data_IF_426651996345
#
_entry.id   IF_426651996345
#
_cell.length_a   1.000
_cell.length_b   1.000
_cell.length_c   1.000
_cell.angle_alpha   90.00
_cell.angle_beta   90.00
_cell.angle_gamma   90.00
#
_symmetry.space_group_name_H-M   'P 1'
#
loop_
_entity.id
_entity.type
_entity.pdbx_description
1 polymer ?
#
# COMPACT_ATOMS: atom_id res chain seq x y z
N UNK A 1 26.95 -4.17 7.50
CA UNK A 1 26.81 -4.90 6.38
C UNK A 1 28.85 -5.47 5.59
N UNK A 2 28.62 -6.18 5.37
CA UNK A 2 30.21 -6.56 4.81
C UNK A 2 29.94 -6.98 3.32
N UNK A 3 30.53 -6.15 2.15
CA UNK A 3 30.19 -6.15 0.57
C UNK A 3 31.74 -6.29 0.02
N UNK A 4 30.85 -7.65 -0.74
CA UNK A 4 32.39 -8.31 -1.44
C UNK A 4 31.65 -8.24 -3.12
N UNK A 5 32.37 -8.47 -4.04
CA UNK A 5 32.29 -8.69 -5.33
C UNK A 5 31.34 -9.72 -5.80
N UNK A 6 31.37 -10.31 -4.86
CA UNK A 6 30.00 -11.49 -5.06
C UNK A 6 28.83 -11.52 -4.39
N UNK A 7 29.23 -10.90 -3.08
CA UNK A 7 28.29 -11.35 -1.76
C UNK A 7 28.10 -10.18 -1.26
N UNK A 8 26.24 -9.79 -0.70
CA UNK A 8 26.26 -8.98 0.60
C UNK A 8 26.45 -9.93 1.76
N UNK A 9 26.93 -9.59 2.74
CA UNK A 9 26.47 -9.93 3.90
C UNK A 9 26.08 -9.17 5.28
N UNK A 10 25.29 -9.53 5.86
CA UNK A 10 24.44 -8.96 7.20
C UNK A 10 24.57 -9.62 7.86
N UNK A 11 25.06 -9.38 9.10
CA UNK A 11 25.59 -9.70 10.53
C UNK A 11 24.55 -8.31 11.37
N UNK A 12 23.66 -9.10 12.45
CA UNK A 12 22.85 -8.24 13.16
C UNK A 12 24.20 -7.83 14.63
N UNK A 13 24.04 -6.48 14.79
CA UNK A 13 24.76 -6.48 16.02
C UNK A 13 24.34 -6.67 17.29
N UNK A 14 24.74 -7.41 18.08
CA UNK A 14 24.33 -7.70 19.50
C UNK A 14 23.57 -8.97 19.99
N UNK A 15 23.52 -10.14 19.34
CA UNK A 15 23.11 -11.26 19.99
C UNK A 15 24.10 -12.07 20.44
N UNK A 16 23.61 -11.89 21.84
CA UNK A 16 25.21 -12.85 22.24
C UNK A 16 25.08 -14.21 22.60
N UNK A 17 26.31 -15.14 21.93
CA UNK A 17 26.04 -16.57 22.12
C UNK A 17 25.05 -17.40 22.85
N UNK A 18 24.14 -17.57 21.75
CA UNK A 18 23.00 -19.23 22.65
C UNK A 18 22.15 -19.56 21.43
N UNK A 19 21.78 -18.89 20.35
CA UNK A 19 21.10 -19.18 19.58
C UNK A 19 21.40 -18.98 17.86
N UNK A 20 21.29 -19.87 17.12
CA UNK A 20 21.93 -19.64 16.03
C UNK A 20 20.99 -19.23 14.92
N UNK A 21 21.87 -17.65 14.79
CA UNK A 21 21.20 -16.80 13.75
C UNK A 21 22.69 -16.74 13.06
N UNK A 22 23.15 -17.33 11.96
CA UNK A 22 24.01 -17.24 10.99
C UNK A 22 24.10 -15.85 10.08
N UNK A 23 25.34 -15.36 9.75
CA UNK A 23 24.93 -14.20 9.25
C UNK A 23 24.54 -14.57 7.35
N UNK A 24 23.23 -13.63 7.80
CA UNK A 24 22.52 -13.72 5.99
C UNK A 24 23.42 -13.04 4.95
N UNK A 25 23.41 -14.01 3.81
CA UNK A 25 24.23 -12.84 2.53
C UNK A 25 22.98 -13.67 1.40
N UNK A 26 23.34 -12.55 0.49
CA UNK A 26 23.06 -12.46 -0.89
C UNK A 26 23.64 -12.46 -1.74
N UNK A 27 23.86 -13.15 -3.39
CA UNK A 27 24.61 -12.80 -4.14
C UNK A 27 24.17 -11.85 -4.98
N UNK A 28 25.35 -11.17 -5.62
CA UNK A 28 24.80 -10.09 -5.99
C UNK A 28 24.20 -10.24 -7.87
N UNK A 29 24.80 -11.45 -7.95
CA UNK A 29 24.62 -11.77 -9.62
C UNK A 29 22.78 -12.17 -8.73
N UNK A 30 22.43 -12.49 -8.10
CA UNK A 30 21.06 -12.78 -7.72
C UNK A 30 19.99 -11.81 -7.83
N UNK A 31 19.97 -10.60 -8.11
CA UNK A 31 19.79 -9.14 -7.89
C UNK A 31 18.75 -8.98 -9.35
N UNK A 32 17.69 -8.82 -9.27
CA UNK A 32 16.69 -8.65 -10.19
C UNK A 32 16.50 -7.15 -11.14
N UNK A 33 16.64 -6.31 -9.49
CA UNK A 33 16.08 -5.29 -9.13
C UNK A 33 16.37 -4.56 -8.37
N UNK A 34 16.40 -3.14 -8.30
CA UNK A 34 16.38 -2.45 -6.50
C UNK A 34 15.46 -1.19 -6.42
N UNK A 35 15.29 -0.97 -5.51
CA UNK A 35 14.56 0.34 -5.04
C UNK A 35 14.78 1.35 -3.99
N UNK A 36 14.79 2.59 -3.93
CA UNK A 36 15.45 3.32 -2.92
C UNK A 36 13.93 3.30 -2.05
N UNK A 37 14.47 3.63 -0.72
CA UNK A 37 13.52 3.33 0.10
C UNK A 37 13.36 4.03 2.00
N UNK A 38 12.37 4.14 2.28
CA UNK A 38 12.59 4.67 3.49
C UNK A 38 13.34 4.12 4.97
N UNK A 39 13.63 4.43 5.94
CA UNK A 39 14.30 3.65 7.40
C UNK A 39 13.02 4.87 8.28
N UNK A 40 12.02 4.40 8.35
CA UNK A 40 10.83 5.11 9.51
C UNK A 40 10.41 6.32 8.12
N UNK A 41 11.15 7.87 8.47
CA UNK A 41 11.07 8.56 7.37
C UNK A 41 12.04 9.18 6.72
N UNK A 42 13.31 8.68 6.74
CA UNK A 42 14.43 9.04 6.58
C UNK A 42 14.72 8.59 5.19
N UNK A 43 15.37 9.06 4.01
CA UNK A 43 15.55 8.57 2.40
C UNK A 43 17.22 7.98 2.91
N UNK A 44 17.20 6.60 3.83
CA UNK A 44 18.46 5.81 4.15
C UNK A 44 18.15 4.41 3.24
N UNK A 45 17.47 3.94 3.39
CA UNK A 45 16.82 2.47 3.08
C UNK A 45 17.35 2.18 1.56
N UNK A 46 17.51 0.60 1.15
CA UNK A 46 17.25 -0.16 -0.19
C UNK A 46 17.02 -1.35 -0.04
N UNK A 47 15.89 -0.95 -1.16
CA UNK A 47 15.53 -2.51 -1.21
C UNK A 47 16.21 -3.34 -2.63
N UNK A 48 16.13 -4.63 -2.38
CA UNK A 48 16.62 -5.59 -3.25
C UNK A 48 16.02 -6.67 -3.54
N UNK A 49 15.78 -7.00 -4.97
CA UNK A 49 14.75 -7.90 -5.38
C UNK A 49 15.42 -8.96 -5.85
N UNK A 50 15.15 -10.22 -5.84
CA UNK A 50 15.87 -11.60 -5.86
C UNK A 50 15.32 -12.30 -7.15
N UNK A 51 15.81 -13.14 -7.54
CA UNK A 51 15.32 -13.65 -8.72
C UNK A 51 14.43 -14.76 -8.34
N UNK A 52 14.31 -15.15 -7.15
CA UNK A 52 13.49 -16.12 -6.65
C UNK A 52 12.09 -15.24 -5.64
N UNK A 53 12.03 -14.25 -6.37
CA UNK A 53 10.65 -13.97 -6.09
C UNK A 53 10.75 -12.85 -4.29
N UNK A 54 11.98 -13.04 -4.06
CA UNK A 54 11.95 -12.62 -2.58
C UNK A 54 12.51 -11.55 -2.54
N UNK A 55 12.55 -10.85 -1.55
CA UNK A 55 13.38 -8.89 -1.65
C UNK A 55 13.42 -8.96 -0.45
N UNK A 56 14.70 -7.85 -0.41
CA UNK A 56 15.57 -7.69 1.52
C UNK A 56 15.35 -6.04 1.35
N UNK A 57 15.16 -5.80 2.64
CA UNK A 57 15.45 -4.11 2.92
C UNK A 57 16.34 -3.74 4.35
N UNK A 58 17.57 -3.30 3.55
CA UNK A 58 18.53 -2.79 3.80
C UNK A 58 18.28 -1.13 4.34
N UNK A 59 18.60 -0.83 6.20
CA UNK A 59 19.13 0.55 6.31
C UNK A 59 20.32 1.00 6.52
N UNK A 60 20.78 2.50 6.03
CA UNK A 60 22.00 3.01 6.28
C UNK A 60 22.08 4.12 6.68
N UNK A 61 22.81 4.05 7.55
CA UNK A 61 23.19 5.57 8.50
C UNK A 61 22.80 6.89 7.44
N UNK A 62 22.73 6.78 6.13
CA UNK A 62 22.66 7.95 5.41
C UNK A 62 22.25 7.30 3.76
N UNK A 63 21.58 8.29 3.31
CA UNK A 63 21.39 7.96 1.09
C UNK A 63 22.92 8.16 0.83
N UNK A 64 24.02 8.71 1.42
CA UNK A 64 25.39 8.33 0.38
C UNK A 64 25.70 7.03 0.88
N UNK A 65 25.74 6.40 2.15
CA UNK A 65 25.69 5.17 1.96
C UNK A 65 25.62 4.12 1.51
N UNK A 66 23.72 4.30 1.12
CA UNK A 66 22.59 3.46 0.17
C UNK A 66 23.56 3.55 -1.38
N UNK A 67 23.58 4.68 -1.63
CA UNK A 67 24.09 4.81 -3.12
C UNK A 67 25.30 4.17 -3.43
N UNK A 68 26.05 4.07 -2.53
CA UNK A 68 27.63 3.71 -2.29
C UNK A 68 27.18 2.30 -2.96
N UNK A 69 26.12 1.25 -2.09
CA UNK A 69 25.91 0.27 -2.00
C UNK A 69 25.03 0.36 -3.60
N UNK A 70 24.41 0.85 -3.60
CA UNK A 70 23.58 0.96 -5.14
C UNK A 70 24.56 0.74 -6.41
N UNK A 71 25.90 1.88 -6.26
CA UNK A 71 26.38 1.73 -7.26
C UNK A 71 27.41 0.71 -7.53
N UNK A 72 27.36 -0.44 -6.44
CA UNK A 72 27.41 -1.98 -6.69
C UNK A 72 27.10 -3.10 -7.44
N UNK A 73 26.17 -2.48 -7.67
CA UNK A 73 24.83 -3.33 -8.52
C UNK A 73 25.01 -3.82 -9.80
N UNK A 74 24.94 -4.84 -10.58
CA UNK A 74 25.28 -4.91 -11.52
C UNK A 74 24.65 -4.14 -13.03
N UNK A 75 25.48 -3.84 -13.75
CA UNK A 75 25.23 -2.79 -14.96
C UNK A 75 23.86 -3.12 -15.41
N UNK A 76 23.02 -2.37 -15.13
CA UNK A 76 21.58 -2.45 -15.96
C UNK A 76 20.78 -2.92 -14.86
N UNK A 77 20.80 -3.18 -13.74
CA UNK A 77 20.20 -3.33 -13.13
C UNK A 77 19.02 -2.23 -12.69
N UNK A 78 17.63 -2.78 -12.85
CA UNK A 78 16.51 -1.79 -12.53
C UNK A 78 16.56 -1.13 -11.52
N UNK A 79 15.66 0.02 -11.28
CA UNK A 79 15.80 0.55 -10.18
C UNK A 79 14.41 1.06 -10.33
N UNK A 80 13.33 0.50 -9.07
CA UNK A 80 12.02 0.57 -9.39
C UNK A 80 11.43 2.27 -9.26
N UNK A 81 12.40 2.97 -8.69
CA UNK A 81 11.99 4.65 -8.27
C UNK A 81 12.98 5.39 -9.49
N UNK A 82 13.69 4.77 -10.39
CA UNK A 82 14.06 5.37 -10.99
C UNK A 82 12.92 6.50 -12.44
N UNK A 83 13.18 7.32 -12.50
CA UNK A 83 12.12 8.25 -13.57
C UNK A 83 11.88 7.19 -14.91
N UNK A 84 12.90 7.16 -15.22
CA UNK A 84 13.03 6.52 -16.68
C UNK A 84 12.54 4.77 -16.89
N UNK A 85 12.74 4.21 -15.52
CA UNK A 85 11.75 2.87 -15.26
C UNK A 85 10.23 2.85 -15.30
N UNK A 86 9.72 3.79 -14.59
CA UNK A 86 8.60 4.35 -14.27
C UNK A 86 7.94 4.80 -15.34
N UNK A 87 8.48 5.45 -16.20
CA UNK A 87 8.12 5.74 -17.62
C UNK A 87 7.89 4.82 -18.25
N UNK A 88 9.00 4.03 -18.52
CA UNK A 88 8.83 2.88 -18.96
C UNK A 88 7.52 1.50 -18.77
N UNK A 89 7.15 1.60 -17.62
CA UNK A 89 6.22 0.71 -17.37
C UNK A 89 4.42 1.46 -17.61
N UNK A 90 4.65 2.41 -17.56
CA UNK A 90 3.67 3.34 -17.98
C UNK A 90 3.40 3.15 -19.26
N UNK A 91 4.37 3.26 -20.34
CA UNK A 91 4.30 3.18 -21.68
C UNK A 91 3.85 1.42 -22.02
N UNK A 92 4.47 0.58 -21.26
CA UNK A 92 4.47 -1.18 -21.62
C UNK A 92 2.91 -1.18 -21.12
N UNK A 93 2.11 -0.75 -19.78
CA UNK A 93 1.24 -0.40 -19.37
C UNK A 93 -0.25 -0.06 -20.39
N UNK A 94 0.06 0.92 -20.79
CA UNK A 94 -0.51 1.84 -21.87
C UNK A 94 -0.85 0.71 -23.16
N UNK A 95 0.20 -0.10 -23.35
CA UNK A 95 0.40 -0.45 -24.70
C UNK A 95 -0.54 -2.13 -24.30
N UNK A 96 -0.92 -2.23 -23.43
CA UNK A 96 -1.23 -3.97 -22.49
C UNK A 96 -0.33 -4.95 -22.01
N UNK A 97 0.98 -4.73 -22.36
CA UNK A 97 2.36 -5.35 -22.16
C UNK A 97 2.20 -5.94 -20.40
N UNK A 98 1.91 -4.84 -20.03
CA UNK A 98 1.62 -4.90 -18.56
C UNK A 98 0.20 -5.01 -18.33
N UNK A 99 -0.08 -6.20 -17.24
CA UNK A 99 -1.15 -6.52 -16.62
C UNK A 99 -1.53 -5.09 -15.52
N UNK A 100 -3.18 -5.24 -15.51
CA UNK A 100 -2.73 -3.89 -14.49
C UNK A 100 -2.57 -3.93 -12.65
N UNK A 101 -2.12 -5.42 -12.76
CA UNK A 101 -1.90 -5.51 -11.21
C UNK A 101 -0.30 -5.63 -11.44
N UNK A 102 0.09 -5.81 -12.09
CA UNK A 102 1.91 -5.51 -12.24
C UNK A 102 1.98 -4.25 -12.44
N UNK A 103 1.25 -3.60 -13.39
CA UNK A 103 1.42 -2.22 -13.30
C UNK A 103 1.36 -1.05 -11.85
N UNK A 104 0.23 -1.99 -11.16
CA UNK A 104 0.15 -1.27 -9.95
C UNK A 104 1.03 -1.64 -8.72
N UNK A 105 1.78 -2.66 -8.43
CA UNK A 105 2.87 -3.26 -7.64
C UNK A 105 4.11 -2.28 -8.27
N UNK A 106 4.35 -2.03 -9.92
CA UNK A 106 5.96 -1.29 -9.83
C UNK A 106 5.21 0.10 -9.18
N UNK A 107 4.11 0.74 -9.68
CA UNK A 107 3.51 1.79 -9.16
C UNK A 107 3.91 1.92 -7.42
N UNK A 108 3.20 1.36 -6.81
CA UNK A 108 4.03 1.01 -5.31
C UNK A 108 5.17 1.24 -4.82
N UNK A 109 5.78 0.07 -5.90
CA UNK A 109 6.91 0.14 -5.47
C UNK A 109 8.18 1.24 -5.76
N UNK A 110 7.66 2.10 -7.08
CA UNK A 110 8.38 3.22 -6.90
C UNK A 110 7.81 4.30 -6.27
N UNK A 111 7.02 4.31 -5.78
CA UNK A 111 6.34 5.24 -4.98
C UNK A 111 6.89 4.93 -3.31
N UNK A 112 7.99 4.05 -3.57
CA UNK A 112 8.16 4.13 -1.87
C UNK A 112 7.38 2.78 -0.89
N UNK A 113 6.90 1.78 -1.51
CA UNK A 113 6.03 1.46 -1.11
C UNK A 113 6.77 -0.50 -1.19
N UNK A 114 6.47 -1.03 -0.17
CA UNK A 114 7.40 -2.42 0.33
C UNK A 114 6.67 -3.20 1.06
N UNK A 115 6.34 -4.78 0.90
CA UNK A 115 5.96 -5.58 1.26
C UNK A 115 6.50 -6.07 2.83
N UNK A 116 8.12 -5.58 2.95
CA UNK A 116 8.85 -5.55 4.41
C UNK A 116 8.65 -4.40 4.98
N UNK A 117 7.93 -3.24 4.90
CA UNK A 117 7.02 -1.92 5.64
C UNK A 117 5.79 -2.03 5.69
N UNK A 118 5.18 -2.58 6.57
CA UNK A 118 3.85 -2.39 7.43
C UNK A 118 3.40 -0.56 7.54
N UNK A 119 4.21 -0.03 7.67
CA UNK A 119 4.02 1.74 7.35
C UNK A 119 3.62 1.82 5.81
N UNK A 120 4.32 0.99 4.91
CA UNK A 120 4.40 1.37 3.75
C UNK A 120 4.12 0.60 2.76
N UNK A 121 3.05 -0.41 3.19
CA UNK A 121 2.48 -1.64 2.41
C UNK A 121 2.17 -0.83 1.14
N UNK A 122 2.15 -2.11 0.39
CA UNK A 122 1.67 -1.74 -0.97
C UNK A 122 -0.24 -1.35 -0.82
N UNK A 123 -0.63 -0.37 -1.57
CA UNK A 123 -1.85 -0.17 -1.60
C UNK A 123 -2.85 -0.62 -3.28
N UNK A 124 -4.00 -1.29 -2.69
CA UNK A 124 -4.81 -1.54 -4.13
C UNK A 124 -6.13 -0.94 -4.24
N UNK A 125 -6.58 -0.70 -5.13
CA UNK A 125 -8.04 -0.17 -5.33
C UNK A 125 -9.41 -1.40 -4.74
N UNK A 126 -10.49 -1.22 -4.00
CA UNK A 126 -11.44 -1.71 -3.98
C UNK A 126 -12.34 -1.66 -5.50
N UNK A 127 -12.33 -2.72 -6.60
CA UNK A 127 -12.48 -2.43 -7.51
C UNK A 127 -14.31 -3.18 -7.72
N UNK A 128 -14.65 -4.24 -7.11
CA UNK A 128 -15.60 -4.97 -6.64
C UNK A 128 -16.76 -4.21 -5.68
N UNK A 129 -17.71 -3.80 -6.22
CA UNK A 129 -18.48 -2.79 -5.23
C UNK A 129 -19.80 -3.39 -5.02
N UNK A 130 -20.01 -5.02 -5.35
CA UNK A 130 -20.86 -6.34 -4.88
C UNK A 130 -20.42 -7.25 -4.07
N UNK A 131 -20.92 -7.49 -3.06
CA UNK A 131 -20.08 -8.48 -1.61
C UNK A 131 -21.63 -9.29 -1.10
N UNK A 132 -22.80 -9.26 -1.47
CA UNK A 132 -23.91 -9.48 -1.59
C UNK A 132 -25.01 -10.63 -2.47
N UNK A 133 -24.65 -10.47 -3.52
CA UNK A 133 -24.93 -10.78 -4.44
C UNK A 133 -24.56 -12.33 -4.72
N UNK A 134 -25.82 -13.42 -5.30
CA UNK A 134 -25.64 -14.90 -5.05
C UNK A 134 -24.64 -15.09 -6.62
N UNK A 135 -24.73 -14.24 -7.49
CA UNK A 135 -23.59 -14.31 -8.67
C UNK A 135 -23.21 -12.88 -9.20
N UNK A 136 -22.04 -12.75 -9.54
CA UNK A 136 -20.92 -11.70 -9.39
C UNK A 136 -21.20 -11.77 -11.33
N UNK A 137 -21.92 -10.47 -12.00
CA UNK A 137 -21.93 -9.90 -13.09
C UNK A 137 -20.94 -8.97 -13.35
N UNK A 138 -19.30 -9.44 -13.94
CA UNK A 138 -18.95 -8.94 -14.36
C UNK A 138 -18.90 -7.73 -15.64
N UNK A 139 -19.56 -8.04 -16.18
CA UNK A 139 -20.23 -7.18 -17.48
C UNK A 139 -20.69 -5.87 -17.05
N UNK A 140 -21.33 -5.97 -15.40
CA UNK A 140 -22.50 -4.63 -15.45
C UNK A 140 -21.52 -3.55 -14.92
N UNK A 141 -21.80 -2.30 -15.15
CA UNK A 141 -20.77 -1.19 -14.53
C UNK A 141 -21.71 -1.25 -13.22
N UNK A 142 -22.44 -1.37 -12.64
CA UNK A 142 -22.91 -1.14 -10.95
C UNK A 142 -21.91 -2.46 -10.25
N UNK A 143 -21.66 -3.42 -10.98
CA UNK A 143 -20.48 -4.34 -9.63
C UNK A 143 -19.49 -3.43 -9.92
N UNK A 144 -19.09 -2.26 -10.46
CA UNK A 144 -17.79 -1.67 -9.93
C UNK A 144 -17.53 -0.41 -8.91
N UNK A 145 -16.60 -0.36 -8.07
CA UNK A 145 -16.48 1.02 -7.43
C UNK A 145 -16.27 2.10 -8.31
N UNK A 146 -16.56 2.97 -8.11
CA UNK A 146 -16.57 4.30 -9.06
C UNK A 146 -15.00 4.69 -8.88
N UNK A 147 -13.79 4.43 -9.46
CA UNK A 147 -12.52 4.61 -9.06
C UNK A 147 -12.03 6.24 -9.06
N UNK A 148 -13.08 7.30 -10.04
CA UNK A 148 -13.01 8.54 -9.58
C UNK A 148 -12.61 9.37 -8.39
N UNK A 149 -13.52 8.31 -7.47
CA UNK A 149 -13.51 9.08 -6.65
C UNK A 149 -12.98 8.12 -5.22
N UNK A 150 -12.27 8.73 -3.89
CA UNK A 150 -11.87 8.07 -2.85
C UNK A 150 -12.72 6.82 -1.88
N UNK A 151 -12.78 6.73 -1.15
CA UNK A 151 -13.57 5.43 -0.18
C UNK A 151 -14.32 6.73 0.39
N UNK A 152 -13.94 7.64 0.78
CA UNK A 152 -14.87 8.66 2.07
C UNK A 152 -15.46 9.21 1.13
N UNK A 153 -15.13 9.04 0.01
CA UNK A 153 -16.36 10.04 -0.86
C UNK A 153 -17.76 9.52 -2.05
N UNK A 154 -17.79 7.49 -1.76
CA UNK A 154 -18.44 6.86 -2.16
C UNK A 154 -19.79 7.18 -1.92
N UNK A 155 -20.01 7.39 -0.88
CA UNK A 155 -21.40 7.41 0.13
C UNK A 155 -21.59 8.29 0.38
N UNK A 156 -22.57 9.56 -0.43
CA UNK A 156 -22.97 10.94 -0.55
C UNK A 156 -23.23 11.47 0.86
N UNK A 157 -24.30 10.76 1.45
CA UNK A 157 -23.99 11.43 3.05
C UNK A 157 -22.80 11.55 3.69
N UNK A 158 -22.17 10.82 3.74
CA UNK A 158 -20.58 10.30 4.67
C UNK A 158 -20.01 11.62 4.12
N UNK A 159 -19.93 11.74 2.60
CA UNK A 159 -19.26 12.83 1.96
C UNK A 159 -19.30 14.24 2.50
N UNK A 160 -20.72 14.54 2.53
CA UNK A 160 -21.50 15.93 3.16
C UNK A 160 -21.19 16.16 4.84
N UNK A 161 -21.55 15.29 5.28
CA UNK A 161 -20.15 14.94 6.58
C UNK A 161 -19.03 15.53 6.91
N UNK A 162 -18.14 14.77 6.03
CA UNK A 162 -16.47 15.33 6.55
C UNK A 162 -16.51 16.65 5.13
N UNK A 163 -17.40 17.15 4.46
CA UNK A 163 -17.20 18.61 3.64
C UNK A 163 -17.55 19.45 4.79
N UNK A 164 -18.96 19.38 6.10
CA UNK A 164 -19.41 20.23 6.87
C UNK A 164 -18.47 20.61 7.87
N UNK A 165 -17.23 18.99 8.28
CA UNK A 165 -16.21 19.19 8.95
C UNK A 165 -15.16 19.64 8.31
N UNK A 166 -14.91 19.88 7.30
CA UNK A 166 -13.78 20.58 6.26
C UNK A 166 -14.09 22.15 6.82
N UNK A 167 -15.32 22.49 6.15
CA UNK A 167 -15.57 24.11 6.53
C UNK A 167 -15.59 24.40 7.73
N UNK A 168 -15.97 23.71 8.75
CA UNK A 168 -15.88 23.76 10.02
C UNK A 168 -14.25 24.66 10.46
N UNK A 169 -12.89 23.90 9.78
CA UNK A 169 -11.88 23.84 10.48
C UNK A 169 -11.14 25.53 9.83
N UNK A 170 -11.82 26.07 9.74
CA UNK A 170 -11.27 27.75 8.89
C UNK A 170 -9.93 28.27 9.09
N UNK A 171 -10.51 28.00 10.98
CA UNK A 171 -9.38 28.91 12.02
C UNK A 171 -7.95 27.60 12.29
N UNK A 172 -8.03 26.60 11.46
CA UNK A 172 -6.79 25.69 11.55
C UNK A 172 -6.24 25.85 10.47
N UNK A 173 -4.67 25.81 10.20
CA UNK A 173 -3.80 26.21 9.37
C UNK A 173 -4.00 24.72 8.26
N UNK A 174 -4.39 23.19 8.66
CA UNK A 174 -4.07 22.61 8.07
C UNK A 174 -5.24 21.72 8.06
N UNK A 175 -6.73 22.54 7.50
CA UNK A 175 -7.78 21.47 7.65
C UNK A 175 -7.88 20.28 6.26
N UNK A 176 -8.65 19.21 6.82
CA UNK A 176 -8.69 17.91 6.16
C UNK A 176 -10.28 17.44 6.18
N UNK A 177 -10.14 16.44 5.02
CA UNK A 177 -11.37 15.38 5.02
C UNK A 177 -11.62 14.53 5.81
N UNK A 178 -9.91 13.63 5.52
CA UNK A 178 -9.87 12.26 6.29
C UNK A 178 -8.82 12.32 7.68
N UNK A 179 -9.12 12.20 8.39
CA UNK A 179 -8.53 11.99 9.92
C UNK A 179 -7.78 10.46 10.04
N UNK A 180 -7.97 9.73 9.00
CA UNK A 180 -7.28 8.46 9.23
C UNK A 180 -6.96 8.58 7.35
N UNK A 181 -6.05 7.64 7.47
CA UNK A 181 -5.35 7.14 5.89
C UNK A 181 -5.91 6.03 5.23
N UNK A 182 -5.89 5.81 3.80
CA UNK A 182 -6.35 4.56 3.60
C UNK A 182 -5.70 3.43 3.63
N UNK A 183 -4.48 3.45 3.93
CA UNK A 183 -2.92 2.27 3.94
C UNK A 183 -2.54 2.88 5.54
N UNK A 184 -2.30 1.43 6.42
CA UNK A 184 -1.81 2.04 7.72
C UNK A 184 -1.30 0.77 8.17
N UNK A 185 -0.48 0.38 9.15
CA UNK A 185 -0.39 -0.88 9.68
C UNK A 185 -0.87 -1.44 10.42
N UNK A 186 -2.24 -0.84 11.37
CA UNK A 186 -3.67 -1.30 11.44
C UNK A 186 -4.31 -1.62 10.62
N UNK A 187 -4.12 -1.03 9.43
CA UNK A 187 -5.35 -1.72 7.88
C UNK A 187 -4.42 -3.23 7.70
N UNK A 188 -3.32 -3.59 7.25
CA UNK A 188 -2.67 -4.22 7.04
C UNK A 188 -2.81 -5.48 7.73
N UNK A 189 -2.47 -5.07 8.95
CA UNK A 189 -2.62 -6.12 10.09
C UNK A 189 -4.37 -7.08 10.24
N UNK A 190 -5.21 -5.92 10.01
CA UNK A 190 -6.48 -5.87 9.83
C UNK A 190 -6.77 -7.52 8.73
N UNK A 191 -6.32 -6.95 7.89
CA UNK A 191 -6.55 -8.07 6.65
C UNK A 191 -5.33 -9.41 7.03
N UNK A 192 -4.00 -9.49 7.54
CA UNK A 192 -3.22 -10.27 7.21
C UNK A 192 -3.32 -10.75 8.83
N UNK A 193 -4.23 -10.67 9.88
CA UNK A 193 -4.31 -11.25 11.02
C UNK A 193 -4.34 -12.49 11.19
N UNK A 194 -4.59 -13.43 10.03
CA UNK A 194 -4.24 -15.29 9.90
C UNK A 194 -3.05 -15.46 9.59
N UNK A 195 -2.35 -14.48 8.89
CA UNK A 195 -1.01 -15.04 8.61
C UNK A 195 0.39 -14.59 9.30
N UNK A 196 -0.12 -12.63 9.87
CA UNK A 196 0.90 -12.31 10.56
C UNK A 196 0.32 -11.83 12.09
N UNK A 197 -0.14 -13.23 12.82
CA UNK A 197 -0.71 -13.11 13.89
C UNK A 197 0.01 -12.34 14.86
N UNK A 198 1.40 -12.59 15.03
CA UNK A 198 2.63 -12.05 15.88
C UNK A 198 2.94 -10.67 16.09
N UNK A 199 2.56 -9.67 14.34
CA UNK A 199 2.31 -8.97 14.73
C UNK A 199 1.26 -7.66 15.01
N UNK A 200 -0.16 -8.86 14.64
CA UNK A 200 -1.02 -8.21 15.92
C UNK A 200 -0.97 -7.75 16.81
N UNK A 201 -0.74 -8.98 17.44
CA UNK A 201 -0.34 -9.32 19.44
C UNK A 201 0.20 -7.85 19.65
N UNK A 202 1.69 -7.38 18.73
CA UNK A 202 2.31 -6.14 18.93
C UNK A 202 2.14 -5.20 18.98
N UNK A 203 1.13 -4.92 17.99
CA UNK A 203 0.30 -3.65 17.94
C UNK A 203 -0.82 -3.61 19.10
N UNK A 204 -1.47 -4.74 19.37
CA UNK A 204 -2.44 -4.85 20.50
C UNK A 204 -2.06 -5.03 21.96
N UNK A 205 -0.76 -5.13 22.49
CA UNK A 205 -0.66 -5.15 23.47
C UNK A 205 -0.69 -6.35 24.31
N UNK A 206 -0.38 -7.66 23.27
CA UNK A 206 -0.47 -8.96 23.58
C UNK A 206 -1.93 -9.67 23.73
N UNK A 207 -2.87 -8.95 23.42
CA UNK A 207 -4.07 -9.32 22.57
C UNK A 207 -4.95 -9.19 21.36
N UNK A 208 -5.04 -10.25 20.79
CA UNK A 208 -6.52 -9.80 19.45
C UNK A 208 -7.23 -8.76 19.64
N UNK A 209 -7.46 -7.90 19.36
CA UNK A 209 -8.88 -6.70 18.99
C UNK A 209 -9.83 -7.15 19.16
N UNK A 210 -10.93 -6.52 19.82
CA UNK A 210 -12.57 -6.64 19.91
C UNK A 210 -13.06 -7.54 18.66
N UNK A 211 -13.85 -8.78 18.54
CA UNK A 211 -14.05 -9.85 17.69
C UNK A 211 -15.27 -8.94 16.31
N UNK A 212 -15.55 -7.91 16.70
CA UNK A 212 -16.66 -7.02 15.96
C UNK A 212 -15.71 -6.07 15.25
N UNK A 213 -14.43 -5.68 15.37
CA UNK A 213 -13.50 -5.16 15.18
C UNK A 213 -12.34 -5.69 14.23
N UNK A 214 -12.69 -7.09 14.41
CA UNK A 214 -11.64 -7.94 12.83
C UNK A 214 -12.21 -7.98 11.45
N UNK A 215 -11.36 -8.47 11.31
CA UNK A 215 -11.48 -8.80 9.70
C UNK A 215 -12.18 -10.39 9.37
N UNK A 216 -13.70 -9.94 9.19
CA UNK A 216 -14.30 -11.49 9.48
C UNK A 216 -15.51 -11.61 8.48
N UNK A 217 -15.58 -10.68 7.75
CA UNK A 217 -16.63 -10.87 6.39
C UNK A 217 -16.47 -9.51 5.56
N UNK A 218 -16.34 -10.01 4.33
CA UNK A 218 -15.95 -8.77 3.15
C UNK A 218 -17.30 -8.06 3.33
N UNK A 219 -18.12 -8.33 2.91
CA UNK A 219 -19.46 -7.64 2.80
C UNK A 219 -19.38 -6.73 3.92
N UNK A 220 -18.96 -7.09 5.58
CA UNK A 220 -19.13 -6.01 6.62
C UNK A 220 -17.79 -4.96 6.64
N UNK A 221 -16.47 -5.36 5.89
CA UNK A 221 -15.52 -5.02 5.77
C UNK A 221 -15.74 -3.61 4.58
N UNK A 222 -16.62 -4.27 3.83
CA UNK A 222 -16.51 -2.97 2.22
C UNK A 222 -17.90 -2.01 3.42
N UNK A 223 -18.75 -2.63 3.81
CA UNK A 223 -19.68 -1.81 4.41
C UNK A 223 -19.30 -0.62 5.04
N UNK A 224 -18.67 -1.48 6.01
CA UNK A 224 -17.66 -0.27 7.05
C UNK A 224 -17.26 0.53 6.29
N UNK A 225 -16.04 0.40 5.57
CA UNK A 225 -15.47 1.11 4.67
C UNK A 225 -15.78 2.39 4.39
N UNK A 226 -17.41 2.23 4.09
CA UNK A 226 -18.25 3.21 3.22
C UNK A 226 -19.34 4.12 3.85
N UNK A 227 -19.54 3.45 5.34
CA UNK A 227 -19.89 4.24 6.02
C UNK A 227 -19.62 4.54 7.76
N UNK A 228 -18.64 3.70 8.16
CA UNK A 228 -17.99 4.64 8.94
C UNK A 228 -17.02 5.97 8.82
N UNK A 229 -16.86 6.65 9.51
CA UNK A 229 -16.38 8.04 9.28
C UNK A 229 -14.80 7.73 9.57
N UNK A 230 -14.38 6.92 10.79
CA UNK A 230 -13.03 6.41 10.72
C UNK A 230 -12.69 5.19 10.14
N UNK A 231 -13.20 5.03 9.02
CA UNK A 231 -12.74 3.69 8.26
C UNK A 231 -12.79 4.55 6.84
N UNK A 232 -11.75 4.47 6.10
CA UNK A 232 -11.41 4.85 4.46
C UNK A 232 -10.48 3.92 3.56
N UNK A 233 -10.24 3.19 4.65
CA UNK A 233 -9.57 1.76 3.88
C UNK A 233 -9.56 1.42 2.63
N UNK A 234 -8.08 0.97 1.82
CA UNK A 234 -8.35 0.95 0.15
C UNK A 234 -7.93 -0.95 0.89
N UNK A 235 -7.47 -1.63 -0.36
CA UNK A 235 -7.12 -2.67 -0.52
C UNK A 235 -5.49 -3.08 -0.21
N UNK A 236 -5.16 -4.56 0.10
CA UNK A 236 -4.24 -4.92 -0.72
C UNK A 236 -3.66 -5.46 -1.49
N UNK A 237 -2.40 -5.94 -2.29
CA UNK A 237 -2.14 -6.63 -3.20
C UNK A 237 -2.81 -8.21 -3.27
N UNK A 238 -3.03 -8.95 -2.15
CA UNK A 238 -3.43 -9.89 -1.88
C UNK A 238 -4.39 -10.25 -2.57
N UNK A 239 -5.62 -9.92 -2.33
CA UNK A 239 -6.65 -9.52 -3.04
C UNK A 239 -6.61 -9.83 -4.58
N UNK A 240 -5.35 -9.90 -4.90
CA UNK A 240 -5.75 -10.03 -6.61
C UNK A 240 -4.48 -11.09 -7.04
N UNK A 241 -3.74 -11.35 -5.90
CA UNK A 241 -2.86 -12.26 -6.08
C UNK A 241 -3.00 -13.63 -6.55
N UNK A 242 -3.31 -14.37 -7.33
CA UNK A 242 -3.40 -15.42 -7.66
C UNK A 242 -2.35 -16.67 -7.18
N UNK A 243 -0.75 -16.49 -7.52
CA UNK A 243 0.46 -16.89 -7.16
C UNK A 243 0.41 -17.01 -5.27
N UNK A 244 0.18 -15.66 -4.71
CA UNK A 244 0.42 -15.79 -3.17
C UNK A 244 -0.79 -16.56 -2.45
N UNK A 245 -0.91 -17.45 -2.57
CA UNK A 245 -1.95 -18.42 -1.74
C UNK A 245 -4.00 -18.19 -1.04
N UNK A 246 -4.08 -18.37 -0.94
CA UNK A 246 -5.10 -17.78 -0.06
C UNK A 246 -5.23 -17.46 1.55
N UNK A 247 -4.28 -17.49 2.51
CA UNK A 247 -4.32 -18.15 3.33
C UNK A 247 -4.38 -16.77 4.51
N UNK A 248 -4.41 -15.65 3.77
CA UNK A 248 -5.39 -14.58 4.62
C UNK A 248 -6.38 -14.32 5.04
N UNK A 249 -7.60 -15.26 4.13
CA UNK A 249 -8.88 -15.42 4.33
C UNK A 249 -9.25 -17.33 5.70
N UNK A 250 -8.14 -17.79 5.65
CA UNK A 250 -8.71 -18.84 6.59
C UNK A 250 -7.40 -18.86 7.24
N UNK A 251 -8.52 -19.16 8.42
CA UNK A 251 -7.27 -19.33 10.03
C UNK A 251 -6.57 -20.38 10.06
N UNK A 252 -6.05 -21.45 9.30
CA UNK A 252 -5.29 -22.30 9.56
C UNK A 252 -4.61 -23.00 11.08
N UNK A 253 -4.70 -21.64 11.26
CA UNK A 253 -3.57 -21.95 12.69
C UNK A 253 -4.90 -22.33 14.00
N UNK A 254 -6.22 -22.03 13.63
CA UNK A 254 -7.28 -21.86 14.77
C UNK A 254 -6.92 -20.72 15.96
N UNK A 255 -6.51 -19.66 15.38
CA UNK A 255 -5.75 -18.29 16.16
C UNK A 255 -7.42 -18.26 17.37
N UNK A 256 -7.22 -18.03 18.15
CA UNK A 256 -8.35 -17.67 19.40
C UNK A 256 -8.55 -15.82 18.99
N UNK A 257 -9.82 -15.78 18.04
CA UNK A 257 -9.97 -14.79 17.75
C UNK A 257 -11.37 -14.26 18.49
N UNK A 258 -12.40 -15.10 19.15
CA UNK A 258 -13.26 -15.01 20.20
C UNK A 258 -14.61 -14.98 19.15
N UNK A 259 -15.27 -14.21 19.91
CA UNK A 259 -16.98 -14.11 19.14
C UNK A 259 -17.37 -12.76 19.01
N UNK A 260 -17.91 -12.42 18.14
CA UNK A 260 -18.50 -11.08 18.04
C UNK A 260 -19.56 -10.81 18.95
N UNK A 261 -20.25 -9.92 19.23
CA UNK A 261 -21.60 -9.24 19.91
C UNK A 261 -22.61 -9.97 19.70
N UNK A 262 -23.15 -10.75 18.63
CA UNK A 262 -24.32 -11.50 18.66
C UNK A 262 -23.75 -12.87 18.33
N UNK A 263 -22.38 -13.38 19.12
CA UNK A 263 -21.90 -14.57 19.43
C UNK A 263 -21.43 -15.78 18.13
N UNK A 264 -21.26 -14.97 16.40
CA UNK A 264 -20.66 -15.38 15.55
C UNK A 264 -19.12 -15.42 15.98
N UNK A 265 -18.89 -16.70 15.70
CA UNK A 265 -17.26 -17.27 16.15
C UNK A 265 -16.48 -16.48 15.17
N UNK A 266 -15.75 -15.64 15.31
CA UNK A 266 -14.50 -15.06 14.34
C UNK A 266 -13.22 -16.31 14.19
N UNK A 267 -13.64 -16.63 12.91
CA UNK A 267 -12.73 -17.61 12.25
C UNK A 267 -12.26 -17.60 10.59
N UNK A 268 -12.75 -18.23 9.73
CA UNK A 268 -12.44 -17.77 8.79
C UNK A 268 -13.12 -16.94 8.08
N UNK A 269 -12.13 -15.75 7.17
CA UNK A 269 -13.41 -14.84 6.81
C UNK A 269 -14.40 -15.12 5.89
N UNK A 270 -15.66 -14.38 6.03
CA UNK A 270 -16.52 -14.52 5.76
C UNK A 270 -16.60 -14.21 3.87
N UNK A 271 -17.03 -15.51 2.97
CA UNK A 271 -16.40 -14.90 1.62
C UNK A 271 -18.24 -14.35 0.90
N UNK A 272 -17.95 -13.35 0.02
CA UNK A 272 -19.97 -13.10 -0.52
C UNK A 272 -20.04 -14.00 -1.17
N UNK A 273 -21.18 -14.28 -1.58
CA UNK A 273 -22.36 -15.45 -1.69
C UNK A 273 -22.02 -16.15 -3.05
N UNK A 274 -21.46 -15.03 -3.92
CA UNK A 274 -20.59 -15.21 -5.35
C UNK A 274 -19.35 -16.41 -5.70
N UNK A 275 -18.84 -16.28 -4.20
CA UNK A 275 -17.44 -17.34 -4.01
C UNK A 275 -17.49 -18.22 -3.76
N UNK A 276 -16.91 -19.02 -4.43
CA UNK A 276 -17.45 -20.70 -4.03
C UNK A 276 -15.79 -20.95 -3.07
N UNK A 277 -14.80 -19.93 -2.88
CA UNK A 277 -13.56 -20.47 -2.25
C UNK A 277 -13.17 -19.18 -1.91
N UNK A 278 -12.24 -19.23 -1.34
CA UNK A 278 -11.24 -18.24 -0.83
C UNK A 278 -10.03 -17.87 -2.33
N UNK A 279 -10.04 -18.92 -2.69
CA UNK A 279 -9.11 -19.01 -4.65
C UNK A 279 -9.73 -18.60 -5.25
N UNK A 280 -11.42 -18.77 -5.42
CA UNK A 280 -12.26 -18.33 -6.56
C UNK A 280 -12.54 -16.83 -6.30
N UNK A 281 -12.65 -16.57 -4.91
CA UNK A 281 -12.80 -15.14 -4.76
C UNK A 281 -11.31 -14.12 -4.60
N UNK A 282 -10.45 -14.45 -5.02
CA UNK A 282 -9.21 -14.28 -5.31
C UNK A 282 -9.19 -13.80 -7.05
N UNK A 283 -9.45 -14.77 -7.43
CA UNK A 283 -9.54 -14.86 -9.31
C UNK A 283 -10.75 -14.57 -9.73
N UNK A 284 -11.88 -14.33 -8.77
CA UNK A 284 -12.58 -13.21 -9.38
C UNK A 284 -12.49 -11.49 -9.62
N UNK A 285 -11.50 -11.26 -8.37
CA UNK A 285 -11.04 -10.09 -7.94
C UNK A 285 -10.25 -9.90 -8.80
N UNK A 286 -8.91 -10.82 -9.41
CA UNK A 286 -8.45 -10.74 -10.57
C UNK A 286 -8.66 -10.27 -11.44
N UNK A 287 -9.63 -10.84 -12.07
CA UNK A 287 -10.57 -10.96 -13.03
C UNK A 287 -11.40 -9.60 -13.43
N UNK A 288 -11.59 -9.23 -12.11
CA UNK A 288 -12.39 -7.59 -11.83
C UNK A 288 -11.75 -6.82 -12.29
N UNK A 289 -10.28 -7.22 -11.67
CA UNK A 289 -9.17 -5.36 -11.80
C UNK A 289 -8.60 -5.62 -13.27
N UNK A 290 -8.34 -6.95 -14.01
CA UNK A 290 -7.95 -6.86 -15.14
C UNK A 290 -9.04 -6.41 -16.29
N UNK A 291 -10.64 -6.25 -16.08
CA UNK A 291 -11.38 -6.04 -17.32
C UNK A 291 -11.16 -5.04 -17.43
N UNK A 292 -12.08 -4.68 -18.58
CA UNK A 292 -12.10 -3.26 -19.87
C UNK A 292 -12.22 -2.16 -18.99
N UNK A 293 -12.86 -3.04 -18.25
CA UNK A 293 -14.43 -1.23 -17.25
C UNK A 293 -13.49 -1.27 -16.15
N UNK A 294 -12.50 -1.86 -15.28
CA UNK A 294 -11.44 -1.68 -14.68
C UNK A 294 -10.02 -0.52 -15.19
N UNK A 295 -10.06 -1.11 -16.26
CA UNK A 295 -8.64 -0.62 -17.09
C UNK A 295 -8.92 1.10 -17.99
N UNK A 296 -10.09 0.91 -18.10
CA UNK A 296 -10.31 2.47 -18.36
C UNK A 296 -10.55 3.44 -17.42
N UNK A 297 -10.74 2.70 -15.87
CA UNK A 297 -11.24 4.01 -15.02
C UNK A 297 -9.73 3.93 -14.14
N UNK A 298 -8.98 2.74 -14.35
CA UNK A 298 -7.61 2.95 -12.97
C UNK A 298 -6.88 4.22 -13.22
N UNK A 299 -6.58 4.92 -14.15
CA UNK A 299 -5.83 6.04 -14.33
C UNK A 299 -6.45 6.79 -12.96
N UNK A 300 -8.38 7.18 -13.00
CA UNK A 300 -8.41 8.24 -11.88
C UNK A 300 -7.99 7.66 -10.81
N UNK A 301 -7.97 6.73 -10.39
CA UNK A 301 -7.32 5.92 -9.04
C UNK A 301 -5.79 6.11 -8.83
N UNK A 302 -4.92 5.90 -9.95
CA UNK A 302 -3.69 6.18 -9.73
C UNK A 302 -3.48 7.85 -9.65
N UNK A 303 -4.20 8.91 -10.30
CA UNK A 303 -3.96 10.17 -10.53
C UNK A 303 -5.10 10.28 -8.58
N UNK A 304 -5.65 9.73 -7.74
CA UNK A 304 -6.07 9.93 -6.36
C UNK A 304 -5.07 9.49 -5.37
N UNK A 305 -4.01 8.63 -5.70
CA UNK A 305 -2.95 7.48 -4.82
C UNK A 305 -1.47 8.23 -5.02
N UNK A 306 -1.20 8.34 -6.49
CA UNK A 306 0.37 8.17 -7.20
C UNK A 306 0.23 9.71 -7.82
N UNK A 307 -0.69 10.64 -8.42
CA UNK A 307 -0.76 11.57 -9.22
C UNK A 307 -1.12 12.95 -8.54
N UNK A 308 -1.18 13.74 -9.53
CA UNK A 308 -1.52 15.03 -9.31
C UNK A 308 -3.06 15.35 -8.38
N UNK A 309 -3.31 14.22 -7.81
CA UNK A 309 -5.02 14.38 -7.09
C UNK A 309 -4.45 13.52 -5.39
N UNK A 310 -3.05 13.53 -5.17
CA UNK A 310 -3.32 13.03 -4.19
C UNK A 310 -2.55 13.63 -3.24
N UNK A 311 -2.76 15.13 -3.54
CA UNK A 311 -2.32 16.20 -2.41
C UNK A 311 -2.25 17.40 -2.47
N UNK A 312 -2.32 18.55 -2.16
CA UNK A 312 -2.61 19.93 -2.28
C UNK A 312 -4.05 19.85 -2.34
N UNK A 313 -4.09 21.23 -3.47
CA UNK A 313 -5.50 21.93 -3.83
C UNK A 313 -6.20 20.78 -4.60
N UNK A 314 -5.32 20.13 -5.34
CA UNK A 314 -6.32 19.07 -6.37
C UNK A 314 -6.62 17.96 -5.60
N UNK A 315 -6.21 17.65 -4.26
CA UNK A 315 -6.53 16.68 -3.56
C UNK A 315 -7.77 17.20 -2.62
N UNK A 316 -7.96 18.43 -2.72
CA UNK A 316 -8.84 18.94 -1.94
C UNK A 316 -10.57 18.90 -2.76
N UNK A 317 -9.84 19.49 -4.27
CA UNK A 317 -11.17 19.48 -5.08
C UNK A 317 -11.84 18.13 -5.57
N UNK A 318 -11.23 17.26 -5.46
CA UNK A 318 -11.10 15.46 -5.36
C UNK A 318 -11.61 14.75 -4.62
N UNK A 319 -11.95 15.68 -3.12
CA UNK A 319 -12.24 15.01 -1.66
C UNK A 319 -11.31 13.60 -1.63
N UNK A 320 -9.82 14.20 -1.67
CA UNK A 320 -8.92 13.38 -1.13
C UNK A 320 -7.89 14.16 -0.08
N UNK A 321 -8.23 14.66 0.54
CA UNK A 321 -7.42 15.32 1.35
C UNK A 321 -7.07 15.04 2.71
N UNK A 322 -5.82 14.30 2.85
CA UNK A 322 -5.76 13.69 4.71
C UNK A 322 -5.06 14.28 5.47
N UNK A 323 -4.85 14.33 6.81
CA UNK A 323 -4.45 14.52 7.73
C UNK A 323 -3.03 15.21 7.53
N UNK A 324 -2.39 16.54 7.82
CA UNK A 324 -1.23 17.06 7.54
C UNK A 324 -0.13 16.18 7.86
N UNK A 325 -0.21 15.53 8.73
CA UNK A 325 0.92 14.00 9.41
C UNK A 325 1.18 12.92 8.27
N UNK A 326 -0.01 12.68 7.27
CA UNK A 326 0.55 11.81 6.40
C UNK A 326 1.16 12.22 5.18
N UNK A 327 1.60 13.31 4.76
CA UNK A 327 1.89 14.16 3.97
C UNK A 327 3.43 14.33 4.61
N UNK A 328 4.12 14.20 5.69
CA UNK A 328 5.11 14.33 6.29
C UNK A 328 6.14 13.99 5.24
N UNK A 329 7.64 14.62 5.00
CA UNK A 329 8.92 13.95 4.14
C UNK A 329 9.84 13.98 4.67
N UNK A 330 11.24 13.43 4.81
CA UNK A 330 12.32 13.64 5.52
C UNK A 330 12.99 15.29 5.49
N UNK A 331 12.50 16.00 4.45
CA UNK A 331 12.94 17.57 4.55
C UNK A 331 12.24 17.91 5.75
N UNK A 332 10.87 18.01 6.22
CA UNK A 332 9.77 18.30 7.14
C UNK A 332 10.15 17.90 8.81
N UNK A 333 10.89 17.10 8.91
CA UNK A 333 11.56 16.29 9.82
C UNK A 333 13.09 17.36 10.22
N UNK A 334 14.02 17.66 9.17
CA UNK A 334 14.77 18.48 9.24
C UNK A 334 15.09 19.49 9.72
N UNK A 335 13.47 20.50 9.23
CA UNK A 335 13.43 21.82 10.11
C UNK A 335 12.71 21.66 11.27
N UNK A 336 12.10 20.32 11.90
CA UNK A 336 11.62 20.19 13.41
C UNK A 336 13.33 20.95 14.16
N UNK A 337 12.76 21.52 15.43
CA UNK A 337 13.67 21.94 16.47
C UNK A 337 14.17 21.03 17.21
N UNK A 338 13.14 19.85 17.84
CA UNK A 338 13.53 18.97 19.22
C UNK A 338 13.87 17.70 18.37
N UNK A 339 14.41 17.20 18.94
CA UNK A 339 14.85 15.14 18.41
C UNK A 339 13.00 14.85 18.76
N UNK A 340 12.51 14.89 19.92
CA UNK A 340 11.14 14.83 20.37
C UNK A 340 10.23 15.19 19.53
N UNK A 341 10.14 16.14 19.24
CA UNK A 341 9.01 16.59 18.08
C UNK A 341 9.01 15.38 16.91
N UNK A 342 10.41 15.12 16.41
CA UNK A 342 10.86 14.40 15.04
C UNK A 342 10.33 13.24 15.52
N UNK A 343 10.61 12.48 16.80
CA UNK A 343 10.29 11.03 16.64
C UNK A 343 8.62 11.06 17.19
N UNK A 344 8.37 12.09 17.57
CA UNK A 344 6.57 12.01 17.33
C UNK A 344 5.91 12.08 16.27
N UNK A 345 6.32 12.94 15.25
CA UNK A 345 6.02 12.91 14.08
C UNK A 345 6.10 11.35 13.24
N UNK A 346 7.26 11.12 13.44
CA UNK A 346 7.75 10.40 12.31
C UNK A 346 7.05 8.72 13.32
N UNK A 347 6.81 8.60 14.31
CA UNK A 347 5.59 7.84 14.56
C UNK A 347 4.55 7.67 14.53
N UNK A 348 3.97 9.15 14.67
CA UNK A 348 2.84 9.18 14.09
C UNK A 348 2.26 8.54 12.93
N UNK A 349 3.30 9.46 11.80
CA UNK A 349 3.35 9.00 10.01
C UNK A 349 3.44 7.43 10.22
N UNK A 350 4.23 6.63 10.99
CA UNK A 350 4.20 5.36 10.57
C UNK A 350 2.74 4.70 11.50
N UNK A 351 2.42 4.70 11.90
CA UNK A 351 1.13 4.31 12.69
C UNK A 351 0.30 4.50 12.30
N UNK A 352 -0.37 5.98 11.70
CA UNK A 352 -1.99 6.37 10.92
C UNK A 352 -1.84 6.54 9.57
N UNK A 353 -0.25 6.01 8.92
CA UNK A 353 -0.34 6.23 7.09
C UNK A 353 0.09 6.82 6.92
N UNK A 354 0.63 6.82 5.85
CA UNK A 354 1.81 8.13 5.04
C UNK A 354 1.06 7.83 3.62
N UNK A 355 0.62 8.76 2.76
CA UNK A 355 0.52 9.24 1.72
C UNK A 355 1.58 8.98 0.54
N UNK A 356 1.59 7.77 -0.75
CA UNK A 356 2.60 7.22 -1.31
C UNK A 356 3.09 8.85 -1.81
N UNK A 357 4.63 8.59 -2.19
CA UNK A 357 4.98 9.38 -3.09
C UNK A 357 4.70 9.62 -4.55
N UNK A 358 4.64 11.34 -4.81
CA UNK A 358 3.92 11.94 -5.92
C UNK A 358 5.13 11.10 -7.07
N UNK A 359 4.34 10.37 -7.99
CA UNK A 359 4.84 9.83 -9.03
C UNK A 359 4.68 11.02 -10.48
N UNK A 360 3.52 11.24 -10.51
CA UNK A 360 2.71 11.70 -11.52
C UNK A 360 2.20 13.46 -11.39
N UNK A 361 2.96 14.17 -12.47
CA UNK A 361 2.55 15.79 -12.35
C UNK A 361 1.54 16.33 -13.30
N UNK A 362 0.91 14.97 -14.38
CA UNK A 362 -0.27 15.06 -14.64
C UNK A 362 -1.13 14.15 -15.10
N UNK A 363 -2.29 14.23 -15.61
CA UNK A 363 -2.97 13.26 -14.97
C UNK A 363 -2.65 12.05 -15.80
N UNK A 364 -3.00 10.97 -15.13
CA UNK A 364 -2.63 9.49 -15.45
C UNK A 364 -3.07 9.04 -17.23
N UNK A 365 -2.56 9.01 -18.02
CA UNK A 365 -2.88 8.37 -19.47
C UNK A 365 -3.60 7.05 -19.30
N UNK A 366 -5.09 7.54 -20.38
CA UNK A 366 -5.81 5.88 -20.61
C UNK A 366 -5.08 5.04 -21.16
N UNK A 367 -5.32 3.66 -21.02
CA UNK A 367 -5.03 2.12 -21.31
C UNK A 367 -5.62 2.10 -22.85
N UNK A 368 -4.60 2.01 -23.69
CA UNK A 368 -4.26 2.19 -25.20
C UNK A 368 -4.52 3.23 -26.21
N UNK A 369 -4.46 4.16 -24.79
CA UNK A 369 -3.92 5.49 -25.85
C UNK A 369 -2.81 5.92 -25.88
N UNK A 370 -2.39 5.74 -26.88
CA UNK A 370 -0.32 6.07 -27.51
C UNK A 370 0.01 7.88 -26.27
N UNK A 371 0.02 7.90 -25.66
CA UNK A 371 0.19 8.46 -24.68
C UNK A 371 2.04 9.58 -25.67
N UNK A 372 2.05 10.49 -26.15
CA UNK A 372 3.74 11.22 -26.02
C UNK A 372 3.86 11.62 -24.40
N UNK A 373 4.53 11.35 -23.99
CA UNK A 373 4.44 11.80 -22.33
C UNK A 373 5.47 12.97 -22.52
N UNK A 374 5.27 14.20 -21.84
CA UNK A 374 6.06 14.69 -21.81
C UNK A 374 7.34 14.60 -20.50
N UNK A 375 8.58 15.44 -20.76
CA UNK A 375 9.63 15.01 -20.46
C UNK A 375 9.48 14.80 -18.85
N UNK A 376 8.46 15.77 -18.05
CA UNK A 376 8.24 15.86 -17.07
C UNK A 376 7.17 15.30 -16.71
N UNK A 377 6.36 14.07 -17.27
CA UNK A 377 5.05 14.16 -16.68
C UNK A 377 5.41 13.13 -15.53
N UNK A 378 6.83 12.42 -14.90
CA UNK A 378 7.32 11.49 -14.41
C UNK A 378 8.26 12.55 -13.11
N UNK A 379 7.78 12.38 -11.90
CA UNK A 379 8.24 13.50 -10.84
C UNK A 379 9.78 13.00 -10.54
N UNK A 380 10.70 13.70 -10.75
CA UNK A 380 12.13 13.14 -9.98
C UNK A 380 12.29 13.75 -8.63
N UNK A 381 12.53 12.08 -8.15
CA UNK A 381 12.81 12.54 -6.36
C UNK A 381 13.78 12.91 -6.12
N UNK A 382 14.90 11.93 -6.55
CA UNK A 382 16.44 11.86 -7.11
C UNK A 382 16.71 12.63 -7.33
#
# INVERSE_FOLDING_TARGET
AVLTNDRIYFQPAGISLSNETGATFWMIRDIVASARRYDGLKDCALELFMKDETSVLLSFDSNKERELVMNLMPVGTPCHTDPKVVLEAVGQWSKGVLSNFEYLLLLNSAAGRSFNDLSRYPVFPWVIADYSSTKLNLDAKETYRDLTKPIGALNEERLEYFQRRLEGMQDIDHPFLYGTHYSAPGYVLYYLVRCMPEHMLCLQNGKFDSPDRMFHSLDHTYSSALTNHADVKELIPEFYDTSAGSDFLINARNLPLGNTQLGDRVHDCRLPPWAKSPRDFIRKNRKALESTICSRNLPHWIDLIFGVNSRGENARRHNNLFHKAAYLRPEDLQMMESDDERAHAELHAMEFGIVPDLLFTANHPLKGEGAEMEENFVRRRW
#
